data_IF_814961696290
#
_entry.id   IF_814961696290
#
_cell.length_a   1.000
_cell.length_b   1.000
_cell.length_c   1.000
_cell.angle_alpha   90.00
_cell.angle_beta   90.00
_cell.angle_gamma   90.00
#
_symmetry.space_group_name_H-M   'P 1'
#
loop_
_entity.id
_entity.type
_entity.pdbx_description
1 polymer ?
#
# COMPACT_ATOMS: atom_id res chain seq x y z
N UNK A 1 13.17 0.27 -27.51
CA UNK A 1 12.13 0.32 -26.00
C UNK A 1 13.68 1.34 -25.30
N UNK A 2 12.79 2.72 -25.15
CA UNK A 2 13.22 3.61 -24.68
C UNK A 2 14.08 3.69 -23.52
N UNK A 3 14.65 3.81 -22.95
CA UNK A 3 15.23 3.98 -21.40
C UNK A 3 14.82 5.42 -20.81
N UNK A 4 13.96 5.53 -20.16
CA UNK A 4 13.20 6.77 -19.81
C UNK A 4 14.52 6.77 -18.43
N UNK A 5 15.28 7.90 -18.53
CA UNK A 5 15.85 7.72 -17.12
C UNK A 5 15.19 8.10 -15.45
N UNK A 6 15.66 7.85 -14.65
CA UNK A 6 14.78 8.41 -13.77
C UNK A 6 14.84 9.83 -13.24
N UNK A 7 13.46 10.08 -12.75
CA UNK A 7 13.62 11.74 -12.14
C UNK A 7 14.47 11.44 -11.19
N UNK A 8 15.22 12.64 -11.14
CA UNK A 8 16.29 12.57 -10.01
C UNK A 8 15.36 12.99 -8.81
N UNK A 9 15.44 12.15 -7.61
CA UNK A 9 14.88 11.57 -5.79
C UNK A 9 15.76 13.09 -5.52
N UNK A 10 14.98 14.15 -5.50
CA UNK A 10 15.35 15.24 -4.20
C UNK A 10 15.26 14.73 -2.67
N UNK A 11 15.73 14.48 -2.04
CA UNK A 11 15.81 13.93 -0.67
C UNK A 11 14.46 14.47 -0.14
N UNK A 12 13.78 15.20 -0.19
CA UNK A 12 12.50 15.84 0.18
C UNK A 12 11.19 15.26 0.02
N UNK A 13 11.08 14.57 -1.25
CA UNK A 13 9.89 13.72 -1.76
C UNK A 13 9.43 12.95 -1.92
N UNK A 14 8.53 12.55 -1.36
CA UNK A 14 8.04 10.93 -1.12
C UNK A 14 7.78 10.11 -3.00
N UNK A 15 7.80 8.96 -2.54
CA UNK A 15 7.60 8.39 -4.40
C UNK A 15 6.57 7.43 -3.86
N UNK A 16 5.39 7.34 -4.89
CA UNK A 16 4.22 6.58 -5.48
C UNK A 16 4.87 5.30 -6.35
N UNK A 17 5.54 4.26 -5.58
CA UNK A 17 6.03 3.16 -6.18
C UNK A 17 4.82 2.12 -6.41
N UNK A 18 5.01 1.32 -7.93
CA UNK A 18 4.11 0.17 -7.85
C UNK A 18 5.40 -0.75 -8.38
N UNK A 19 5.37 -2.08 -7.67
CA UNK A 19 5.90 -3.46 -8.00
C UNK A 19 4.51 -4.72 -8.21
N UNK A 20 5.55 -4.98 -10.19
CA UNK A 20 4.31 -5.85 -10.64
C UNK A 20 4.77 -7.41 -10.09
N UNK A 21 3.81 -8.26 -9.56
CA UNK A 21 4.29 -9.52 -9.86
C UNK A 21 4.23 -10.70 -11.40
N UNK A 22 4.50 -11.53 -11.64
CA UNK A 22 4.66 -12.33 -12.60
C UNK A 22 3.05 -13.21 -12.72
N UNK A 23 2.49 -13.44 -14.06
CA UNK A 23 1.64 -14.46 -13.59
C UNK A 23 1.46 -15.64 -13.36
N UNK A 24 0.87 -16.03 -12.80
CA UNK A 24 0.67 -17.33 -12.00
C UNK A 24 0.79 -17.60 -10.50
N UNK A 25 1.13 -16.13 -10.05
CA UNK A 25 0.56 -16.18 -8.64
C UNK A 25 -0.07 -15.77 -8.06
N UNK A 26 -0.27 -16.62 -6.79
CA UNK A 26 -1.87 -16.58 -6.69
C UNK A 26 -2.17 -14.60 -5.91
N UNK A 27 -3.57 -14.51 -5.89
CA UNK A 27 -3.94 -12.72 -5.43
C UNK A 27 -2.73 -12.81 -3.94
N UNK A 28 -2.77 -11.60 -4.52
CA UNK A 28 -1.69 -10.72 -3.38
C UNK A 28 -2.87 -10.60 -2.22
N UNK A 29 -3.58 -10.20 -2.12
CA UNK A 29 -4.95 -10.37 -1.46
C UNK A 29 -5.48 -11.08 -0.49
N UNK A 30 -4.72 -12.36 -0.84
CA UNK A 30 -5.19 -13.44 0.30
C UNK A 30 -4.92 -12.99 1.68
N UNK A 31 -5.50 -13.85 2.44
CA UNK A 31 -5.65 -13.21 4.07
C UNK A 31 -4.22 -13.95 4.63
N UNK A 32 -3.76 -15.26 4.23
CA UNK A 32 -2.56 -15.50 4.41
C UNK A 32 -0.98 -14.39 4.20
N UNK A 33 -1.60 -14.27 3.03
CA UNK A 33 -0.24 -13.11 2.33
C UNK A 33 -0.30 -12.12 2.78
N UNK A 34 -1.26 -11.52 3.09
CA UNK A 34 -1.42 -10.18 3.92
C UNK A 34 -0.69 -10.08 5.27
N UNK A 35 -1.63 -10.90 6.24
CA UNK A 35 -0.34 -11.41 7.59
C UNK A 35 0.96 -11.41 7.09
N UNK A 36 1.54 -12.07 6.70
CA UNK A 36 2.90 -12.55 6.18
C UNK A 36 3.78 -11.13 6.01
N UNK A 37 3.08 -10.38 4.79
CA UNK A 37 3.74 -8.99 4.49
C UNK A 37 3.36 -8.18 5.44
N UNK A 38 2.81 -8.55 6.06
CA UNK A 38 2.57 -7.26 7.37
C UNK A 38 3.79 -7.75 8.33
N UNK A 39 3.70 -8.61 8.64
CA UNK A 39 4.81 -9.28 9.81
C UNK A 39 6.70 -9.15 8.84
N UNK A 40 6.46 -9.12 7.91
CA UNK A 40 7.49 -8.69 6.86
C UNK A 40 8.17 -7.13 7.17
N UNK A 41 7.32 -6.26 6.66
CA UNK A 41 7.17 -5.15 6.40
C UNK A 41 7.38 -4.26 7.62
N UNK A 42 6.71 -4.65 8.64
CA UNK A 42 6.82 -4.11 10.23
C UNK A 42 8.45 -4.23 10.67
N UNK A 43 9.14 -5.26 10.34
CA UNK A 43 10.93 -5.72 10.71
C UNK A 43 12.00 -5.02 9.86
N UNK A 44 11.19 -4.28 8.50
CA UNK A 44 12.11 -3.80 7.85
C UNK A 44 12.19 -2.71 7.14
N UNK A 45 11.21 -1.74 7.20
CA UNK A 45 10.61 -0.89 6.57
C UNK A 45 11.42 0.34 7.15
N UNK A 46 11.86 0.42 8.10
CA UNK A 46 12.82 1.73 8.32
C UNK A 46 14.55 1.38 8.28
N UNK A 47 15.57 1.70 7.61
CA UNK A 47 16.68 1.76 7.42
C UNK A 47 17.48 3.51 7.03
N UNK A 48 17.67 3.82 7.78
CA UNK A 48 18.00 5.19 8.13
C UNK A 48 17.86 6.21 6.90
N UNK A 49 18.01 6.05 5.51
CA UNK A 49 17.80 6.77 4.39
C UNK A 49 16.79 6.41 3.39
N UNK A 50 15.97 5.36 4.17
CA UNK A 50 15.26 4.86 3.23
C UNK A 50 13.88 4.27 4.68
N UNK A 51 12.85 4.86 4.20
CA UNK A 51 11.28 4.28 4.38
C UNK A 51 10.73 4.14 4.07
N UNK A 52 9.48 2.86 4.26
CA UNK A 52 8.36 2.56 3.45
C UNK A 52 7.24 3.13 4.43
N UNK A 53 6.35 4.00 3.98
CA UNK A 53 5.34 4.88 4.49
C UNK A 53 4.06 4.01 4.47
N UNK A 54 3.83 3.93 3.17
CA UNK A 54 2.26 3.21 3.38
C UNK A 54 2.22 2.18 2.24
N UNK A 55 1.31 0.90 2.32
CA UNK A 55 1.13 -0.21 1.16
C UNK A 55 0.42 -0.20 1.01
N UNK A 56 -0.43 -0.93 -0.34
CA UNK A 56 -1.85 -1.58 -0.36
C UNK A 56 -1.67 -2.69 -1.68
N UNK A 57 -2.31 -3.55 -1.21
CA UNK A 57 -1.83 -5.23 -2.16
C UNK A 57 -3.19 -5.02 -2.64
N UNK A 58 -3.13 -5.15 -4.18
CA UNK A 58 -3.57 -5.53 -4.88
C UNK A 58 -3.31 -6.66 -5.61
N UNK A 59 -4.57 -7.42 -6.03
CA UNK A 59 -4.48 -9.02 -6.26
C UNK A 59 -3.25 -9.05 -7.29
N UNK A 60 -2.31 -8.43 -8.26
CA UNK A 60 -1.15 -9.02 -9.10
C UNK A 60 -0.22 -7.71 -8.78
N UNK A 61 -0.42 -6.69 -8.48
CA UNK A 61 0.86 -5.45 -7.40
C UNK A 61 0.32 -4.90 -6.30
N UNK A 62 1.08 -4.46 -6.03
CA UNK A 62 1.82 -3.46 -4.91
C UNK A 62 2.02 -2.01 -5.14
N UNK A 63 1.20 -1.51 -4.30
CA UNK A 63 1.08 0.18 -4.07
C UNK A 63 1.90 0.37 -2.80
N UNK A 64 3.42 1.35 -2.83
CA UNK A 64 3.50 1.73 -1.84
C UNK A 64 3.89 3.35 -2.13
N UNK A 65 3.69 3.79 -0.44
CA UNK A 65 4.00 5.11 -0.49
C UNK A 65 5.98 5.13 0.30
N UNK A 66 7.06 6.11 -0.55
CA UNK A 66 8.46 5.37 0.06
C UNK A 66 9.07 6.81 0.16
N UNK A 67 9.72 6.73 1.28
CA UNK A 67 10.86 7.75 1.25
C UNK A 67 12.48 7.32 1.25
N UNK A 68 12.88 8.16 0.16
CA UNK A 68 14.41 7.82 0.34
C UNK A 68 15.01 9.35 0.60
N UNK A 69 16.62 8.83 0.72
CA UNK A 69 17.63 10.17 0.41
C UNK A 69 18.14 10.50 -0.60
N UNK A 70 17.84 9.57 -1.16
CA UNK A 70 19.08 9.45 -2.73
C UNK A 70 18.44 8.20 -3.10
N UNK A 71 18.52 8.40 -4.95
CA UNK A 71 18.31 7.47 -5.54
C UNK A 71 19.11 6.38 -5.61
N UNK A 72 20.04 6.17 -4.68
CA UNK A 72 21.15 4.44 -4.19
C UNK A 72 20.32 3.99 -2.95
N UNK A 73 20.13 4.50 -2.19
CA UNK A 73 19.16 5.06 -0.90
C UNK A 73 17.55 3.65 -1.10
N UNK A 74 16.86 4.78 -2.66
CA UNK A 74 15.79 4.28 -3.16
C UNK A 74 15.98 3.00 -3.71
N UNK A 75 16.66 2.67 -4.47
CA UNK A 75 17.85 1.25 -4.89
C UNK A 75 17.67 0.49 -4.29
N UNK A 76 18.07 0.12 -2.93
CA UNK A 76 18.76 -0.53 -2.09
C UNK A 76 17.58 -1.13 -1.10
N UNK A 77 16.52 -0.10 -0.80
CA UNK A 77 15.35 0.15 -0.44
C UNK A 77 14.55 -1.11 -1.41
N UNK A 78 14.36 -0.50 -2.63
CA UNK A 78 13.10 -1.55 -2.98
C UNK A 78 13.81 -2.89 -3.75
N UNK A 79 15.24 -2.79 -3.67
CA UNK A 79 16.14 -4.06 -3.77
C UNK A 79 15.13 -5.07 -2.35
N UNK A 80 15.80 -4.61 -1.46
CA UNK A 80 15.42 -4.98 0.20
C UNK A 80 13.99 -5.65 0.35
N UNK A 81 12.95 -4.45 -0.14
CA UNK A 81 11.59 -4.81 0.05
C UNK A 81 10.96 -5.40 -1.45
N UNK A 82 11.26 -5.89 -2.48
CA UNK A 82 11.26 -6.61 -3.61
C UNK A 82 11.73 -8.11 -2.81
N UNK A 83 12.51 -8.26 -2.08
CA UNK A 83 13.04 -9.75 -2.00
C UNK A 83 12.35 -10.47 -0.86
N UNK A 84 11.92 -9.21 -0.25
CA UNK A 84 10.98 -9.77 1.34
C UNK A 84 9.50 -9.93 0.56
N UNK A 85 9.06 -8.91 -0.36
CA UNK A 85 7.55 -9.78 -1.14
C UNK A 85 7.87 -11.05 -2.11
N UNK A 86 8.64 -11.20 -2.29
CA UNK A 86 9.10 -12.49 -3.02
C UNK A 86 9.28 -13.71 -2.25
N UNK A 87 10.05 -13.70 -1.11
CA UNK A 87 9.80 -14.76 0.06
C UNK A 87 8.52 -14.70 0.93
N UNK A 88 8.09 -14.04 0.97
CA UNK A 88 6.56 -14.26 1.67
C UNK A 88 5.69 -14.68 0.67
N UNK A 89 6.06 -14.48 -0.46
CA UNK A 89 5.17 -15.34 -1.33
C UNK A 89 5.49 -16.72 -2.14
N UNK A 90 6.74 -16.77 -1.70
CA UNK A 90 6.60 -17.91 -2.09
C UNK A 90 6.76 -18.66 -1.02
N UNK A 91 7.05 -18.34 0.34
CA UNK A 91 6.53 -19.28 1.26
C UNK A 91 5.22 -19.35 2.24
N UNK A 92 4.03 -18.64 1.72
CA UNK A 92 3.17 -18.98 1.53
C UNK A 92 2.52 -19.51 0.87
N UNK A 93 2.50 -19.25 -0.57
CA UNK A 93 2.10 -20.19 -1.46
C UNK A 93 3.08 -21.47 -1.94
N UNK A 94 3.68 -21.86 -1.42
CA UNK A 94 4.68 -23.07 -1.53
C UNK A 94 5.31 -22.90 -3.31
N UNK A 95 5.65 -22.09 -3.37
CA UNK A 95 6.35 -21.62 -4.72
C UNK A 95 7.94 -21.23 -4.09
N UNK A 96 8.72 -21.73 -5.73
CA UNK A 96 10.81 -20.74 -5.95
C UNK A 96 10.39 -20.39 -6.88
N UNK A 97 11.56 -19.24 -6.85
CA UNK A 97 11.91 -18.76 -8.10
C UNK A 97 11.25 -17.13 -8.32
N UNK A 98 11.49 -16.45 -9.14
CA UNK A 98 11.16 -15.43 -9.12
C UNK A 98 9.74 -14.74 -9.15
N UNK A 99 9.19 -13.88 -8.31
CA UNK A 99 7.94 -13.62 -8.12
C UNK A 99 7.69 -12.02 -8.73
N UNK A 100 8.52 -11.51 -8.68
CA UNK A 100 8.64 -9.80 -9.30
C UNK A 100 8.55 -9.79 -10.82
N UNK A 101 7.89 -9.37 -11.56
CA UNK A 101 7.61 -9.06 -12.97
C UNK A 101 8.84 -8.65 -13.77
N UNK A 102 9.10 -7.44 -12.98
CA UNK A 102 9.97 -6.35 -13.70
C UNK A 102 10.44 -5.55 -12.57
N UNK A 103 11.04 -4.24 -12.69
CA UNK A 103 11.82 -3.24 -12.19
C UNK A 103 9.82 -2.39 -11.69
N UNK A 104 10.53 -1.59 -10.53
CA UNK A 104 9.42 -0.82 -9.55
C UNK A 104 9.42 0.19 -10.95
N UNK A 105 7.96 0.54 -10.43
CA UNK A 105 8.00 1.93 -11.32
C UNK A 105 8.04 2.85 -10.18
N UNK A 106 8.17 4.09 -10.31
CA UNK A 106 7.67 5.17 -9.05
C UNK A 106 7.33 6.20 -10.05
N UNK A 107 6.82 7.43 -9.29
CA UNK A 107 6.84 8.69 -9.40
C UNK A 107 6.72 9.54 -8.29
N UNK A 108 7.79 10.45 -8.34
CA UNK A 108 8.05 11.13 -7.22
C UNK A 108 6.84 12.47 -7.09
N UNK A 109 6.45 12.49 -5.56
CA UNK A 109 5.39 13.55 -5.16
C UNK A 109 6.26 14.96 -4.89
N UNK A 110 5.74 15.54 -5.98
CA UNK A 110 6.76 16.80 -5.17
C UNK A 110 5.54 17.60 -4.92
N UNK A 111 4.89 17.94 -4.93
CA UNK A 111 3.78 18.78 -4.29
C UNK A 111 2.55 18.15 -3.17
N UNK A 112 2.11 18.48 -2.07
CA UNK A 112 1.32 18.42 -1.00
C UNK A 112 -0.27 17.45 -1.39
N UNK A 113 -0.16 18.61 -2.42
CA UNK A 113 -1.71 17.69 -3.59
C UNK A 113 -1.13 16.23 -4.21
N UNK A 114 -0.35 16.06 -4.87
CA UNK A 114 0.16 15.11 -5.32
C UNK A 114 0.56 13.68 -3.72
N UNK A 115 0.74 14.13 -2.79
CA UNK A 115 1.17 12.98 -1.27
C UNK A 115 -0.32 13.17 -0.99
N UNK A 116 -1.38 13.78 -0.74
CA UNK A 116 -2.81 14.14 -0.51
C UNK A 116 -3.57 12.72 -1.19
N UNK A 117 -3.42 13.06 -2.46
CA UNK A 117 -3.90 12.22 -4.13
C UNK A 117 -3.35 10.32 -3.93
N UNK A 118 -1.66 10.50 -3.93
CA UNK A 118 -0.84 9.55 -3.72
C UNK A 118 -1.85 8.29 -2.23
N UNK A 119 -2.03 9.31 -1.13
CA UNK A 119 -2.30 8.88 0.49
C UNK A 119 -3.63 7.85 -0.37
N UNK A 120 -4.62 8.97 -0.60
CA UNK A 120 -6.07 8.98 -0.75
C UNK A 120 -6.25 7.21 -1.97
N UNK A 121 -5.27 7.68 -2.89
CA UNK A 121 -5.45 6.17 -3.60
C UNK A 121 -4.87 5.18 -3.26
N UNK A 122 -3.76 4.72 -2.14
CA UNK A 122 -3.05 3.86 -1.86
C UNK A 122 -3.86 3.23 -0.48
N UNK A 123 -4.09 4.37 0.21
CA UNK A 123 -4.98 3.71 1.21
C UNK A 123 -6.86 3.17 1.22
N UNK A 124 -7.27 3.70 0.18
CA UNK A 124 -9.08 4.24 -0.13
C UNK A 124 -8.82 3.40 -1.70
N UNK A 125 -7.72 2.58 -2.05
CA UNK A 125 -8.35 2.03 -3.70
C UNK A 125 -9.53 1.15 -3.45
N UNK A 126 -9.16 0.21 -2.23
CA UNK A 126 -10.67 -0.99 -2.21
C UNK A 126 -11.92 -0.18 -2.56
N UNK A 127 -11.75 0.93 -2.22
CA UNK A 127 -13.61 1.29 -2.46
C UNK A 127 -13.83 1.20 -4.12
N UNK A 128 -12.81 1.36 -4.96
CA UNK A 128 -13.56 0.88 -6.40
C UNK A 128 -13.23 -0.29 -6.64
N UNK A 129 -12.86 -1.25 -5.88
CA UNK A 129 -12.83 -2.72 -6.51
C UNK A 129 -13.62 -3.07 -5.64
N UNK A 130 -14.25 -3.12 -4.12
CA UNK A 130 -15.25 -3.16 -3.44
C UNK A 130 -16.66 -2.64 -3.26
N UNK A 131 -17.02 -1.78 -4.64
CA UNK A 131 -18.14 -0.90 -4.94
C UNK A 131 -19.00 -1.97 -5.29
N UNK A 132 -19.31 -3.00 -5.63
CA UNK A 132 -20.65 -3.51 -5.80
C UNK A 132 -21.38 -4.06 -4.28
N UNK A 133 -20.74 -4.28 -3.25
CA UNK A 133 -21.56 -5.22 -1.93
C UNK A 133 -21.66 -4.23 -0.68
N UNK A 134 -20.93 -2.87 -0.79
CA UNK A 134 -20.84 -2.14 0.19
C UNK A 134 -22.29 -1.65 0.49
N UNK A 135 -22.99 -1.60 1.20
CA UNK A 135 -24.19 -1.32 1.64
C UNK A 135 -23.54 0.05 2.47
N UNK A 136 -24.07 1.42 2.33
CA UNK A 136 -24.50 2.67 2.79
C UNK A 136 -23.37 2.87 3.88
N UNK A 137 -22.76 3.82 3.90
CA UNK A 137 -22.33 4.84 4.93
C UNK A 137 -20.81 4.08 6.15
N UNK A 138 -20.29 2.75 5.76
CA UNK A 138 -19.61 2.72 6.42
C UNK A 138 -18.10 2.33 5.99
N UNK A 139 -17.37 3.29 5.92
CA UNK A 139 -15.71 3.03 5.86
C UNK A 139 -14.87 1.94 6.29
N UNK A 140 -14.80 0.83 5.76
CA UNK A 140 -14.33 0.04 5.92
C UNK A 140 -13.27 0.13 5.75
N UNK A 141 -11.76 0.20 6.32
CA UNK A 141 -10.58 0.16 5.81
C UNK A 141 -10.35 -1.10 5.12
N UNK A 142 -9.38 -1.10 4.21
CA UNK A 142 -8.74 -2.33 3.51
C UNK A 142 -7.48 -2.77 4.35
N UNK A 143 -8.15 -4.07 4.71
CA UNK A 143 -7.18 -5.12 5.53
C UNK A 143 -5.55 -5.56 4.82
N UNK A 144 -5.98 -5.45 3.57
CA UNK A 144 -4.63 -5.99 2.77
C UNK A 144 -3.36 -4.48 2.06
N UNK A 145 -4.20 -3.23 3.41
CA UNK A 145 -3.62 -1.44 2.84
C UNK A 145 -2.64 -1.80 4.68
N UNK A 146 -2.16 -0.89 4.73
CA UNK A 146 -1.75 -0.02 5.94
C UNK A 146 -2.30 1.35 6.18
N UNK A 147 -3.98 1.15 6.03
CA UNK A 147 -5.13 2.15 6.12
C UNK A 147 -4.88 2.10 7.34
N UNK A 148 -4.83 1.02 8.48
CA UNK A 148 -5.57 0.52 9.56
C UNK A 148 -4.09 2.04 10.84
N UNK A 149 -3.16 1.62 10.10
CA UNK A 149 -1.84 2.53 10.93
C UNK A 149 -2.16 4.18 10.54
N UNK A 150 -2.58 4.30 9.47
CA UNK A 150 -2.51 5.48 9.59
C UNK A 150 -2.71 6.59 10.56
N UNK A 151 -2.36 7.61 11.09
CA UNK A 151 -2.73 8.58 11.98
C UNK A 151 -3.71 10.08 12.16
N UNK A 152 -3.37 10.28 10.05
CA UNK A 152 -3.83 10.98 9.34
C UNK A 152 -5.55 11.40 9.03
N UNK A 153 -6.41 10.43 9.62
CA UNK A 153 -7.74 10.05 9.82
C UNK A 153 -8.15 10.87 10.23
N UNK A 154 -9.58 11.96 9.91
CA UNK A 154 -9.87 13.24 9.79
C UNK A 154 -11.61 12.90 11.17
N UNK A 155 -11.52 11.37 10.68
CA UNK A 155 -12.55 10.27 11.75
C UNK A 155 -11.51 9.45 12.55
N UNK A 156 -11.20 9.18 13.39
CA UNK A 156 -10.29 8.46 13.93
C UNK A 156 -10.72 6.48 13.39
N UNK A 157 -9.69 5.95 12.62
CA UNK A 157 -10.11 4.51 12.49
C UNK A 157 -10.73 4.04 13.78
N UNK A 158 -10.28 4.36 14.90
CA UNK A 158 -10.63 3.87 16.11
C UNK A 158 -11.92 4.04 16.42
N UNK A 159 -12.52 5.20 16.08
CA UNK A 159 -14.06 5.60 16.17
C UNK A 159 -14.67 5.23 15.36
N UNK A 160 -14.51 4.54 13.97
CA UNK A 160 -15.20 3.91 13.06
C UNK A 160 -15.14 2.85 13.76
N UNK A 161 -14.44 1.70 14.08
CA UNK A 161 -14.02 0.74 14.43
C UNK A 161 -14.63 0.47 15.70
N UNK A 162 -14.83 1.32 16.78
CA UNK A 162 -15.72 1.46 18.20
C UNK A 162 -17.20 1.53 17.68
N UNK A 163 -17.35 2.40 16.93
CA UNK A 163 -19.14 2.97 16.72
C UNK A 163 -19.60 1.82 15.90
N UNK A 164 -18.93 0.80 14.80
CA UNK A 164 -19.34 -0.21 14.22
C UNK A 164 -19.41 -1.24 15.16
N UNK A 165 -18.88 -1.68 16.57
CA UNK A 165 -19.08 -2.63 17.43
C UNK A 165 -20.57 -2.06 18.16
N UNK A 166 -20.53 -0.75 18.59
CA UNK A 166 -21.25 -0.44 19.65
C UNK A 166 -22.88 -0.20 19.21
N UNK A 167 -23.75 -0.34 17.74
CA UNK A 167 -24.63 0.09 17.09
C UNK A 167 -24.96 -1.73 16.28
N UNK A 168 -26.29 -1.96 17.23
CA UNK A 168 -27.11 -2.84 16.72
C UNK A 168 -28.53 -2.18 16.25
N UNK A 169 -28.33 -2.12 15.03
CA UNK A 169 -29.64 -2.13 13.62
C UNK A 169 -30.00 -0.81 13.29
N UNK A 170 -28.63 0.05 13.54
CA UNK A 170 -29.59 1.76 13.07
C UNK A 170 -28.76 2.03 11.90
N UNK A 171 -29.54 2.82 10.80
CA UNK A 171 -29.20 3.44 9.66
C UNK A 171 -28.35 4.46 9.97
N UNK A 172 -27.69 4.70 9.16
CA UNK A 172 -27.04 6.32 9.30
C UNK A 172 -27.00 7.32 7.93
N UNK A 173 -27.74 8.29 8.12
CA UNK A 173 -27.88 9.06 6.53
C UNK A 173 -26.40 10.00 6.68
N UNK A 174 -26.35 9.58 5.43
CA UNK A 174 -24.82 10.36 5.10
C UNK A 174 -25.30 11.66 4.49
N UNK A 175 -25.25 13.00 5.14
CA UNK A 175 -25.30 14.79 4.36
C UNK A 175 -24.02 14.11 3.44
N UNK A 176 -24.14 14.40 2.26
CA UNK A 176 -23.33 14.94 1.08
C UNK A 176 -22.58 16.01 1.05
N UNK A 177 -21.70 16.15 1.11
CA UNK A 177 -20.32 17.44 0.92
C UNK A 177 -20.42 17.50 -0.78
N UNK A 178 -20.27 18.96 -0.97
CA UNK A 178 -19.79 19.72 -2.08
C UNK A 178 -18.69 19.52 -2.81
#
# INVERSE_FOLDING_TARGET
MRHLSRAALASRHPCHVTLKVRPGVPSLRSVRLVREVERSFSRACERGDFRLVHYSLQANHVHLIVEARDADSLGRGMKSLGSRLARAVNRVFGKKGAVLLDRYHHVVLRTPTQVRNALRYVLLNSRRHMSRRSREGVVRLDPASSGRWFAGWRRSARDLVRQARERPGGRVHAVAWP
#
